data_IF_818439866804
#
_entry.id   IF_818439866804
#
_cell.length_a   1.000
_cell.length_b   1.000
_cell.length_c   1.000
_cell.angle_alpha   90.00
_cell.angle_beta   90.00
_cell.angle_gamma   90.00
#
_symmetry.space_group_name_H-M   'P 1'
#
loop_
_entity.id
_entity.type
_entity.pdbx_description
1 polymer ?
#
# COMPACT_ATOMS: atom_id res chain seq x y z
N UNK A 1 12.33 -32.23 -16.44
CA UNK A 1 11.82 -30.72 -15.34
C UNK A 1 10.05 -31.60 -15.50
N UNK A 2 9.66 -32.19 -15.56
CA UNK A 2 7.70 -31.67 -15.45
C UNK A 2 6.94 -32.31 -14.82
N UNK A 3 7.33 -33.53 -14.12
CA UNK A 3 6.37 -34.49 -13.35
C UNK A 3 6.73 -34.12 -11.75
N UNK A 4 7.52 -33.37 -11.10
CA UNK A 4 7.77 -32.53 -9.94
C UNK A 4 7.52 -31.61 -9.42
N UNK A 5 7.07 -30.90 -10.73
CA UNK A 5 6.73 -29.55 -11.04
C UNK A 5 4.80 -29.20 -11.06
N UNK A 6 4.53 -30.70 -11.98
CA UNK A 6 3.16 -30.64 -11.23
C UNK A 6 2.40 -31.27 -10.65
N UNK A 7 3.21 -31.89 -10.03
CA UNK A 7 3.15 -32.86 -8.13
C UNK A 7 2.78 -31.55 -7.24
N UNK A 8 4.04 -30.71 -7.19
CA UNK A 8 4.14 -29.88 -6.34
C UNK A 8 3.39 -28.84 -6.31
N UNK A 9 2.87 -28.46 -7.64
CA UNK A 9 1.91 -27.26 -8.09
C UNK A 9 0.72 -27.46 -7.45
N UNK A 10 -0.05 -29.25 -7.84
CA UNK A 10 -1.26 -29.66 -7.15
C UNK A 10 -0.83 -29.92 -5.76
N UNK A 11 -0.43 -29.98 -5.25
CA UNK A 11 -0.42 -30.94 -3.92
C UNK A 11 -0.58 -29.33 -3.24
N UNK A 12 0.09 -28.23 -3.53
CA UNK A 12 0.24 -26.45 -3.15
C UNK A 12 -1.36 -26.16 -3.53
N UNK A 13 -1.88 -26.26 -4.36
CA UNK A 13 -3.20 -25.71 -4.59
C UNK A 13 -4.20 -26.82 -3.66
N UNK A 14 -4.42 -27.74 -3.71
CA UNK A 14 -5.50 -28.13 -2.64
C UNK A 14 -5.05 -28.50 -1.25
N UNK A 15 -3.92 -28.46 -0.93
CA UNK A 15 -3.50 -27.52 0.67
C UNK A 15 -4.22 -26.55 1.11
N UNK A 16 -3.96 -25.40 -0.36
CA UNK A 16 -4.39 -24.25 0.01
C UNK A 16 -6.29 -24.05 -0.01
N UNK A 17 -6.35 -24.57 -0.68
CA UNK A 17 -7.87 -24.79 -0.98
C UNK A 17 -8.53 -25.51 0.18
N UNK A 18 -7.89 -26.71 1.09
CA UNK A 18 -8.58 -27.07 1.98
C UNK A 18 -7.92 -26.26 3.11
N UNK A 19 -6.96 -25.52 3.30
CA UNK A 19 -6.88 -24.62 4.47
C UNK A 19 -7.86 -22.99 4.65
N UNK A 20 -8.33 -22.40 2.81
CA UNK A 20 -8.84 -21.59 3.10
C UNK A 20 -10.50 -21.77 3.21
N UNK A 21 -10.87 -22.90 3.27
CA UNK A 21 -12.17 -24.16 3.21
C UNK A 21 -12.82 -23.45 4.70
N UNK A 22 -11.99 -23.08 5.88
CA UNK A 22 -12.15 -22.60 6.77
C UNK A 22 -12.55 -21.23 6.87
N UNK A 23 -13.77 -20.67 7.30
CA UNK A 23 -13.85 -19.07 6.91
C UNK A 23 -12.88 -18.50 7.99
N UNK A 24 -12.80 -18.71 9.03
CA UNK A 24 -11.80 -18.67 9.78
C UNK A 24 -10.53 -17.65 9.20
N UNK A 25 -9.69 -18.52 8.31
CA UNK A 25 -8.78 -19.02 8.17
C UNK A 25 -8.79 -17.47 6.97
N UNK A 26 -9.86 -17.81 6.22
CA UNK A 26 -10.17 -17.21 4.74
C UNK A 26 -10.11 -15.55 5.25
N UNK A 27 -10.72 -14.89 6.60
CA UNK A 27 -11.04 -13.68 7.11
C UNK A 27 -9.34 -13.33 7.67
N UNK A 28 -8.36 -14.55 7.87
CA UNK A 28 -6.78 -14.00 8.49
C UNK A 28 -6.47 -13.67 6.99
N UNK A 29 -6.18 -14.74 6.05
CA UNK A 29 -5.73 -14.58 4.40
C UNK A 29 -6.25 -13.15 3.74
N UNK A 30 -7.38 -12.63 4.02
CA UNK A 30 -7.89 -11.58 3.32
C UNK A 30 -7.53 -10.39 3.99
N UNK A 31 -7.52 -10.60 5.46
CA UNK A 31 -7.12 -9.22 6.24
C UNK A 31 -5.57 -9.02 5.86
N UNK A 32 -4.75 -10.44 5.46
CA UNK A 32 -3.11 -10.27 5.35
C UNK A 32 -3.12 -9.22 4.03
N UNK A 33 -3.65 -10.17 3.03
CA UNK A 33 -4.09 -9.44 1.55
C UNK A 33 -4.30 -8.17 1.41
N UNK A 34 -5.25 -7.64 2.31
CA UNK A 34 -5.72 -6.65 2.29
C UNK A 34 -4.92 -5.17 2.55
N UNK A 35 -4.12 -5.95 4.21
CA UNK A 35 -2.83 -4.77 4.04
C UNK A 35 -1.59 -4.62 3.15
N UNK A 36 -1.18 -6.16 2.44
CA UNK A 36 -0.09 -5.71 1.72
C UNK A 36 -0.65 -4.82 0.22
N UNK A 37 -1.89 -5.11 -0.20
CA UNK A 37 -2.78 -4.59 -1.09
C UNK A 37 -2.57 -2.61 -0.99
N UNK A 38 -2.91 -2.20 0.49
CA UNK A 38 -3.02 -1.35 0.90
C UNK A 38 -1.89 -0.57 0.99
N UNK A 39 -0.41 -1.57 1.32
CA UNK A 39 0.82 -1.09 1.52
C UNK A 39 0.98 -0.64 -0.03
N UNK A 40 1.02 -1.45 -0.80
CA UNK A 40 1.12 -1.34 -2.78
C UNK A 40 1.08 -0.45 -2.75
N UNK A 41 -0.45 -0.16 -3.07
CA UNK A 41 -1.66 1.05 -3.67
C UNK A 41 -1.36 2.63 -2.91
N UNK A 42 -0.65 2.11 -1.43
CA UNK A 42 -0.30 3.76 -0.90
C UNK A 42 1.29 4.13 -1.15
N UNK A 43 2.02 2.95 -1.46
CA UNK A 43 3.27 3.62 -2.88
C UNK A 43 2.97 3.98 -4.09
N UNK A 44 1.93 3.36 -4.78
CA UNK A 44 1.43 3.90 -5.90
C UNK A 44 0.69 5.47 -5.67
N UNK A 45 0.25 5.73 -4.86
CA UNK A 45 -0.29 6.87 -4.67
C UNK A 45 0.51 7.70 -4.36
N UNK A 46 1.01 7.93 -3.34
CA UNK A 46 2.33 8.56 -2.92
C UNK A 46 2.92 9.17 -3.86
N UNK A 47 3.20 8.21 -5.01
CA UNK A 47 4.34 8.65 -6.38
C UNK A 47 3.16 9.45 -7.40
N UNK A 48 2.15 8.90 -7.39
CA UNK A 48 0.98 9.46 -8.40
C UNK A 48 1.15 10.90 -8.67
N UNK A 49 1.36 11.22 -10.05
CA UNK A 49 1.38 13.16 -10.05
C UNK A 49 2.96 13.53 -9.88
N UNK A 50 3.96 12.61 -9.34
CA UNK A 50 5.48 12.82 -8.86
C UNK A 50 6.33 12.55 -10.78
N UNK A 51 6.67 13.60 -10.26
CA UNK A 51 7.65 13.67 -11.84
C UNK A 51 8.60 12.13 -11.24
N UNK A 52 9.36 12.00 -12.21
CA UNK A 52 10.71 10.55 -12.21
C UNK A 52 11.76 11.08 -11.80
N UNK A 53 12.25 12.40 -12.42
CA UNK A 53 13.42 12.75 -11.48
C UNK A 53 13.06 13.65 -10.10
N UNK A 54 14.37 13.40 -9.50
CA UNK A 54 14.29 13.28 -8.16
C UNK A 54 14.13 14.82 -7.81
N UNK A 55 14.76 15.80 -8.22
CA UNK A 55 14.67 17.12 -7.97
C UNK A 55 13.49 17.96 -8.33
N UNK A 56 12.80 17.46 -9.53
CA UNK A 56 11.65 18.02 -9.43
C UNK A 56 10.65 16.75 -8.45
N UNK A 57 11.02 15.93 -8.29
CA UNK A 57 9.79 15.39 -7.00
C UNK A 57 10.14 16.25 -5.78
N UNK A 58 11.29 16.61 -5.43
CA UNK A 58 11.57 16.88 -4.12
C UNK A 58 11.00 18.88 -4.07
N UNK A 59 11.02 19.42 -5.57
CA UNK A 59 10.36 20.63 -5.28
C UNK A 59 9.12 20.14 -5.42
N UNK A 60 8.50 20.05 -5.81
CA UNK A 60 6.67 18.68 -5.01
C UNK A 60 6.49 18.72 -3.80
N UNK A 61 7.51 18.17 -2.97
CA UNK A 61 7.69 18.02 -1.85
C UNK A 61 7.32 19.04 -1.05
N UNK A 62 8.20 19.92 -1.17
CA UNK A 62 8.76 21.04 -0.68
C UNK A 62 7.64 21.90 -1.07
N UNK A 63 7.19 22.53 -2.19
CA UNK A 63 5.60 23.08 -2.28
C UNK A 63 4.34 22.76 -1.44
N UNK A 64 3.75 21.38 -1.15
CA UNK A 64 3.40 21.01 -0.87
C UNK A 64 3.10 20.85 0.89
N UNK A 65 3.86 20.60 1.21
CA UNK A 65 4.67 21.05 2.66
C UNK A 65 4.74 22.68 3.27
N UNK A 66 5.21 23.55 2.44
CA UNK A 66 5.12 24.69 2.75
C UNK A 66 3.53 25.03 2.61
N UNK A 67 2.67 25.09 1.60
CA UNK A 67 1.25 25.16 1.55
C UNK A 67 0.47 24.72 3.06
N UNK A 68 0.97 23.58 3.39
CA UNK A 68 0.61 23.59 4.15
C UNK A 68 0.85 24.11 5.67
N UNK A 69 2.40 24.57 6.06
CA UNK A 69 2.49 25.44 6.80
C UNK A 69 2.02 26.64 6.98
N UNK A 70 1.70 26.84 5.46
CA UNK A 70 1.43 28.43 5.71
C UNK A 70 -0.13 28.55 6.22
N UNK A 71 -0.79 27.83 5.75
CA UNK A 71 -2.46 27.68 6.29
C UNK A 71 -2.62 27.39 7.96
N UNK A 72 -1.84 26.79 8.43
CA UNK A 72 -1.33 26.43 9.69
C UNK A 72 -1.45 27.20 10.43
N UNK A 73 -0.19 27.93 10.36
CA UNK A 73 0.53 29.21 10.56
C UNK A 73 -0.68 30.35 11.08
N UNK A 74 -1.65 30.65 9.78
CA UNK A 74 -2.44 31.75 9.59
C UNK A 74 -4.07 31.13 10.61
N UNK A 75 -3.96 29.68 10.72
CA UNK A 75 -5.24 28.93 11.34
C UNK A 75 -5.11 29.44 12.98
N UNK A 76 -3.45 29.25 13.57
CA UNK A 76 -3.38 29.21 14.66
C UNK A 76 -3.19 30.67 14.99
N UNK A 77 -2.45 31.68 14.08
CA UNK A 77 -3.31 32.95 14.25
C UNK A 77 -4.46 33.73 14.80
N UNK A 78 -5.39 33.18 13.86
CA UNK A 78 -7.13 33.44 13.89
C UNK A 78 -7.34 32.98 15.58
N UNK A 79 -7.13 31.99 16.34
CA UNK A 79 -7.32 30.95 17.40
C UNK A 79 -6.82 31.10 18.48
N UNK A 80 -5.56 31.81 18.37
CA UNK A 80 -5.00 32.93 19.44
C UNK A 80 -5.65 34.17 19.80
N UNK A 81 -6.65 34.51 19.19
CA UNK A 81 -6.96 35.48 19.00
C UNK A 81 -8.75 35.73 20.02
#
# INVERSE_FOLDING_TARGET
>A
MGKFTKLVGVAGVVTGAAYLSKSENRRKVQGQLNKAIKRLNSSYVKNLGKPSNIDDAEMVDEGAITSVRYYNKLQEKFQSK
#
